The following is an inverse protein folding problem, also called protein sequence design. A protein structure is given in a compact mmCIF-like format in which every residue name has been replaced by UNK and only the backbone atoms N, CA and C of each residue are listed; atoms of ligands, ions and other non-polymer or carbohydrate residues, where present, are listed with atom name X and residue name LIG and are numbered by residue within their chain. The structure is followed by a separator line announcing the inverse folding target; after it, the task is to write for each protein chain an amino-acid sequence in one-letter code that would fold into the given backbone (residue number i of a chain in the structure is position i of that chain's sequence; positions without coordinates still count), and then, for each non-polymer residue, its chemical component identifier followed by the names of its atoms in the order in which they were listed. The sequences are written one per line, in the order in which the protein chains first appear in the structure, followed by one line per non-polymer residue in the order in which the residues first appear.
data_IF_042496617936
#
_entry.id   IF_042496617936
#
_cell.length_a   1.000
_cell.length_b   1.000
_cell.length_c   1.000
_cell.angle_alpha   90.00
_cell.angle_beta   90.00
_cell.angle_gamma   90.00
#
_symmetry.space_group_name_H-M   'P 1'
#
loop_
_entity.id
_entity.type
_entity.pdbx_description
1 polymer ?
#
# COMPACT_ATOMS: atom_id res chain seq x y z
N UNK A 1 -10.87 -24.44 71.81
CA UNK A 1 -11.55 -23.93 70.89
C UNK A 1 -10.47 -22.33 70.63
N UNK A 2 -9.39 -22.13 71.15
CA UNK A 2 -8.30 -20.48 70.66
C UNK A 2 -8.45 -19.99 69.53
N UNK A 3 -8.23 -21.43 68.87
CA UNK A 3 -7.52 -21.38 67.31
C UNK A 3 -8.41 -20.65 66.71
N UNK A 4 -10.08 -21.23 66.60
CA UNK A 4 -10.97 -20.82 66.08
C UNK A 4 -11.22 -19.42 65.69
N UNK A 5 -10.93 -18.48 67.01
CA UNK A 5 -10.77 -17.39 67.52
C UNK A 5 -10.17 -16.59 66.62
N UNK A 6 -8.74 -16.99 66.84
CA UNK A 6 -7.57 -15.75 66.33
C UNK A 6 -7.53 -16.01 64.62
N UNK A 7 -8.28 -17.06 63.68
CA UNK A 7 -8.44 -16.99 62.74
C UNK A 7 -9.39 -16.20 61.96
N UNK A 8 -10.63 -16.51 62.25
CA UNK A 8 -11.91 -15.44 62.75
C UNK A 8 -11.28 -14.11 62.40
N UNK A 9 -10.36 -13.65 63.65
CA UNK A 9 -9.64 -12.33 63.85
C UNK A 9 -9.06 -11.76 62.25
N UNK A 10 -7.73 -12.52 62.63
CA UNK A 10 -7.11 -12.49 61.41
C UNK A 10 -7.69 -12.10 60.14
N UNK A 11 -9.00 -13.34 59.74
CA UNK A 11 -9.51 -12.84 58.04
C UNK A 11 -10.60 -11.38 58.00
N UNK A 12 -11.08 -10.89 59.50
CA UNK A 12 -12.16 -10.26 59.38
C UNK A 12 -10.63 -8.60 59.35
N UNK A 13 -9.51 -8.95 59.85
CA UNK A 13 -8.46 -7.54 59.95
C UNK A 13 -7.90 -7.62 58.49
N UNK A 14 -7.85 -8.71 58.04
CA UNK A 14 -7.42 -9.07 56.13
C UNK A 14 -8.88 -8.28 55.39
N UNK A 15 -9.82 -8.51 55.49
CA UNK A 15 -11.20 -8.15 54.53
C UNK A 15 -11.29 -6.81 55.07
N UNK A 16 -10.70 -6.04 56.25
CA UNK A 16 -10.77 -4.70 56.48
C UNK A 16 -9.69 -4.08 55.66
N UNK A 17 -8.39 -4.41 55.68
CA UNK A 17 -7.15 -3.96 55.04
C UNK A 17 -7.02 -4.02 53.44
N UNK A 18 -8.04 -5.10 52.89
CA UNK A 18 -7.92 -4.95 51.47
C UNK A 18 -9.12 -3.97 50.92
N UNK A 19 -10.77 -4.04 51.55
CA UNK A 19 -11.50 -3.12 51.63
C UNK A 19 -10.77 -1.26 51.79
N UNK A 20 -10.31 -1.04 52.94
CA UNK A 20 -9.52 0.20 52.55
C UNK A 20 -8.54 0.41 51.64
N UNK A 21 -7.91 -0.57 51.29
CA UNK A 21 -7.00 -0.68 50.33
C UNK A 21 -7.69 -0.26 48.76
N UNK A 22 -9.07 -1.13 48.67
CA UNK A 22 -9.78 -0.89 47.43
C UNK A 22 -10.59 0.67 47.28
N UNK A 23 -10.97 1.17 48.73
CA UNK A 23 -11.62 2.72 48.57
C UNK A 23 -9.98 4.14 48.50
N UNK A 24 -8.77 3.26 49.22
CA UNK A 24 -7.81 4.52 48.66
C UNK A 24 -7.90 4.54 47.42
N UNK A 25 -7.50 3.09 46.22
CA UNK A 25 -7.43 3.39 45.40
C UNK A 25 -8.59 3.92 44.17
N UNK A 26 -9.52 3.54 44.93
CA UNK A 26 -10.95 4.31 44.08
C UNK A 26 -11.01 6.00 44.43
N UNK A 27 -10.38 6.06 45.59
CA UNK A 27 -10.22 7.63 45.69
C UNK A 27 -9.23 8.11 45.08
N UNK A 28 -8.18 7.37 45.36
CA UNK A 28 -6.78 7.67 44.48
C UNK A 28 -7.42 8.38 42.56
N UNK A 29 -7.78 7.24 42.09
CA UNK A 29 -8.94 7.37 40.87
C UNK A 29 -9.46 8.15 40.38
N UNK A 30 -10.49 8.64 41.39
CA UNK A 30 -11.03 9.63 41.55
C UNK A 30 -10.30 11.04 41.99
N UNK A 31 -9.62 11.42 42.14
CA UNK A 31 -8.12 12.49 42.67
C UNK A 31 -7.51 12.81 41.31
N UNK A 32 -7.28 11.50 40.36
CA UNK A 32 -6.78 11.62 39.74
C UNK A 32 -7.69 12.08 38.20
N UNK A 33 -8.87 11.73 38.04
CA UNK A 33 -9.79 11.89 37.09
C UNK A 33 -10.22 13.91 37.68
N UNK A 34 -10.67 14.32 38.79
CA UNK A 34 -11.13 15.41 38.87
C UNK A 34 -9.51 16.56 39.25
N UNK A 35 -8.47 16.04 39.37
CA UNK A 35 -7.03 16.80 38.88
C UNK A 35 -7.33 16.98 37.48
N UNK A 36 -6.93 15.83 36.66
CA UNK A 36 -7.06 16.40 34.91
C UNK A 36 -8.10 16.97 34.38
N UNK A 37 -9.43 17.11 34.77
CA UNK A 37 -10.82 17.34 34.62
C UNK A 37 -10.88 19.45 34.93
N UNK A 38 -9.74 19.63 35.73
CA UNK A 38 -10.09 20.86 36.51
C UNK A 38 -8.90 21.62 35.36
N UNK A 39 -7.89 21.41 34.15
CA UNK A 39 -7.16 21.75 33.48
C UNK A 39 -7.28 21.98 32.06
N UNK A 40 -8.42 22.00 31.68
CA UNK A 40 -8.97 22.55 30.15
C UNK A 40 -10.30 23.24 30.52
N UNK A 41 -9.86 24.72 29.81
CA UNK A 41 -11.19 25.70 28.98
C UNK A 41 -10.47 26.20 28.26
N UNK A 42 -11.44 26.25 27.26
CA UNK A 42 -11.06 26.84 25.61
C UNK A 42 -9.87 25.78 25.15
N UNK A 43 -10.00 25.46 23.76
CA UNK A 43 -9.26 25.73 22.91
C UNK A 43 -10.10 25.14 21.83
N UNK A 44 -9.93 25.67 20.11
CA UNK A 44 -10.47 25.10 18.98
C UNK A 44 -10.05 24.14 18.25
N UNK A 45 -10.60 23.43 17.32
CA UNK A 45 -9.81 22.60 16.26
C UNK A 45 -9.50 21.23 16.43
N UNK A 46 -9.63 20.23 16.05
CA UNK A 46 -9.37 18.92 16.26
C UNK A 46 -8.75 17.83 15.13
N UNK A 47 -7.48 17.64 15.53
CA UNK A 47 -6.42 16.69 14.69
C UNK A 47 -5.50 16.05 15.90
N UNK A 48 -5.88 16.10 17.29
CA UNK A 48 -5.13 15.80 18.30
C UNK A 48 -4.91 13.95 18.95
N UNK A 49 -5.77 13.97 18.36
CA UNK A 49 -6.86 12.37 19.29
C UNK A 49 -6.97 10.88 18.59
N UNK A 50 -5.41 10.82 18.21
CA UNK A 50 -4.96 10.06 17.74
C UNK A 50 -3.76 8.93 17.99
N UNK A 51 -2.74 10.01 19.48
CA UNK A 51 -1.83 9.66 19.47
C UNK A 51 -1.67 9.17 20.96
N UNK A 52 -2.70 8.76 22.05
CA UNK A 52 -2.37 7.97 22.88
C UNK A 52 -2.21 6.75 23.25
N UNK A 53 -2.05 5.86 22.11
CA UNK A 53 -1.66 4.27 22.72
C UNK A 53 -0.15 3.98 21.67
N UNK A 54 0.79 4.85 22.28
CA UNK A 54 2.36 4.43 21.72
C UNK A 54 3.05 3.74 23.01
N UNK A 55 3.75 3.11 23.51
CA UNK A 55 4.81 2.95 24.66
C UNK A 55 5.78 4.15 24.75
N UNK A 56 6.07 4.38 25.96
CA UNK A 56 7.06 5.39 26.28
C UNK A 56 8.25 5.29 26.08
N UNK A 57 9.40 5.69 24.97
CA UNK A 57 10.18 6.30 24.74
C UNK A 57 9.96 7.77 23.83
N UNK A 58 9.11 8.03 23.12
CA UNK A 58 9.24 8.74 22.41
C UNK A 58 9.20 9.95 22.66
N UNK A 59 8.31 10.49 23.96
CA UNK A 59 8.40 12.11 24.07
C UNK A 59 9.46 13.02 24.63
N UNK A 60 10.51 12.36 24.68
CA UNK A 60 11.97 13.46 24.83
C UNK A 60 12.52 13.90 23.66
N UNK A 61 12.13 13.51 22.06
CA UNK A 61 12.12 13.67 20.90
C UNK A 61 11.75 14.84 20.67
N UNK A 62 10.37 14.72 20.68
CA UNK A 62 9.61 15.75 20.42
C UNK A 62 9.27 17.17 21.09
N UNK A 63 9.75 17.11 22.01
CA UNK A 63 9.72 18.32 23.28
C UNK A 63 11.58 18.96 22.45
N UNK A 64 12.45 18.46 21.83
CA UNK A 64 13.73 19.22 21.10
C UNK A 64 13.16 19.85 19.88
N UNK A 65 12.68 19.16 19.26
CA UNK A 65 12.52 19.44 17.60
C UNK A 65 11.29 21.12 17.76
N UNK A 66 10.58 21.19 19.08
CA UNK A 66 9.97 22.70 18.70
C UNK A 66 10.53 23.54 19.75
N UNK A 67 12.04 23.58 19.87
CA UNK A 67 13.35 24.68 20.17
C UNK A 67 14.05 25.20 19.29
N UNK A 68 13.90 24.90 17.86
CA UNK A 68 14.42 25.53 16.96
C UNK A 68 14.10 26.07 15.82
N UNK A 69 12.77 26.83 15.69
CA UNK A 69 11.81 27.40 14.65
C UNK A 69 11.01 28.59 15.49
N UNK A 70 12.00 29.48 14.77
CA UNK A 70 11.45 31.16 14.54
C UNK A 70 12.41 32.21 14.41
N UNK A 71 12.38 32.93 13.35
CA UNK A 71 12.68 34.71 13.46
C UNK A 71 14.33 33.95 12.09
N UNK A 72 14.13 34.93 11.02
CA UNK A 72 13.60 35.94 10.52
C UNK A 72 14.57 36.05 9.01
N UNK A 73 13.60 37.00 8.00
CA UNK A 73 13.45 38.35 7.89
C UNK A 73 12.82 38.27 6.56
N UNK A 74 12.65 39.80 6.07
CA UNK A 74 12.07 40.22 4.63
C UNK A 74 13.39 39.94 3.71
N UNK A 75 12.98 40.31 2.49
CA UNK A 75 13.08 41.40 1.71
C UNK A 75 13.07 41.17 -0.25
N UNK A 76 12.96 42.34 -0.79
CA UNK A 76 12.34 42.61 -1.84
C UNK A 76 12.70 43.12 -3.39
N UNK A 77 12.28 43.00 -3.90
CA UNK A 77 12.74 43.58 -5.43
C UNK A 77 13.43 43.79 -6.65
N UNK A 78 12.82 43.46 -7.62
CA UNK A 78 12.70 43.79 -9.33
C UNK A 78 14.17 44.04 -9.94
N UNK A 79 13.14 43.03 -11.22
CA UNK A 79 13.72 43.61 -12.28
C UNK A 79 15.10 43.89 -12.95
N UNK A 80 15.75 43.62 -14.10
CA UNK A 80 15.42 44.57 -15.79
C UNK A 80 15.84 43.35 -16.90
N UNK A 81 15.37 43.68 -17.65
CA UNK A 81 15.70 42.85 -19.31
C UNK A 81 17.27 43.53 -20.05
N UNK A 82 17.22 42.44 -20.69
CA UNK A 82 18.03 43.09 -21.63
C UNK A 82 18.80 41.70 -22.89
N UNK A 83 18.69 42.69 -24.00
CA UNK A 83 18.66 41.97 -25.84
C UNK A 83 19.79 41.89 -26.28
N UNK A 84 20.65 40.97 -26.58
CA UNK A 84 21.86 40.75 -27.32
C UNK A 84 21.51 39.97 -28.83
N UNK A 85 22.11 40.08 -29.65
CA UNK A 85 21.89 39.48 -31.01
C UNK A 85 23.22 38.28 -31.65
N UNK A 86 23.00 37.44 -32.54
CA UNK A 86 23.40 37.07 -33.08
C UNK A 86 24.98 36.39 -32.70
N UNK A 87 25.42 34.97 -33.14
CA UNK A 87 25.75 34.41 -34.34
C UNK A 87 25.73 32.94 -34.20
N UNK A 88 25.73 32.65 -35.53
CA UNK A 88 25.32 30.90 -35.45
C UNK A 88 26.72 29.84 -35.46
N UNK A 89 26.92 29.03 -34.70
CA UNK A 89 27.79 28.10 -35.13
C UNK A 89 26.86 26.47 -34.76
N UNK A 90 27.52 25.37 -35.74
CA UNK A 90 27.25 24.03 -35.87
C UNK A 90 27.43 23.18 -34.85
N UNK A 91 26.91 23.14 -33.93
CA UNK A 91 27.05 21.90 -33.06
C UNK A 91 26.24 21.12 -32.58
N UNK A 92 25.61 19.42 -32.84
CA UNK A 92 24.66 19.43 -32.02
C UNK A 92 24.92 19.72 -30.33
N UNK A 93 24.12 19.77 -29.48
CA UNK A 93 23.87 19.94 -28.31
C UNK A 93 24.12 18.65 -27.59
N UNK A 94 24.99 18.31 -26.71
CA UNK A 94 25.02 16.91 -26.16
C UNK A 94 23.99 17.66 -24.72
N UNK A 95 23.20 17.00 -24.76
CA UNK A 95 22.30 16.98 -23.35
C UNK A 95 22.62 16.62 -22.09
N UNK A 96 23.21 17.88 -21.09
CA UNK A 96 23.98 17.81 -19.90
C UNK A 96 22.75 16.88 -19.10
N UNK A 97 22.98 16.05 -18.31
CA UNK A 97 21.77 15.48 -17.65
C UNK A 97 21.60 16.80 -16.45
N UNK A 98 20.65 17.17 -16.40
CA UNK A 98 20.21 17.73 -14.67
C UNK A 98 21.62 17.38 -13.48
N UNK A 99 22.28 17.74 -13.17
CA UNK A 99 23.12 17.03 -12.22
C UNK A 99 22.86 16.72 -10.53
N UNK A 100 21.21 16.86 -10.55
CA UNK A 100 20.60 16.21 -9.56
C UNK A 100 20.18 14.56 -9.21
N UNK A 101 20.45 14.38 -10.50
CA UNK A 101 19.91 13.20 -11.00
C UNK A 101 21.35 12.11 -10.83
N UNK A 102 22.45 12.44 -11.45
CA UNK A 102 23.63 11.90 -11.21
C UNK A 102 24.81 12.02 -9.88
N UNK A 103 23.37 12.36 -8.98
CA UNK A 103 23.74 12.23 -7.41
C UNK A 103 23.08 11.63 -6.57
N UNK A 104 21.73 11.00 -6.93
CA UNK A 104 21.51 9.37 -6.55
C UNK A 104 21.84 8.63 -7.05
N UNK A 105 23.17 8.64 -7.54
CA UNK A 105 23.74 6.55 -7.57
C UNK A 105 24.75 6.87 -7.00
N UNK A 106 24.59 6.98 -5.37
CA UNK A 106 25.84 6.11 -4.87
C UNK A 106 25.58 5.11 -4.53
N UNK A 107 27.28 4.58 -3.78
CA UNK A 107 27.41 3.34 -3.68
C UNK A 107 27.05 2.17 -2.90
N UNK A 108 27.00 1.12 -4.02
CA UNK A 108 26.28 0.04 -3.09
C UNK A 108 27.45 -1.23 -4.18
N UNK A 109 28.94 -1.18 -4.42
CA UNK A 109 29.96 -2.17 -5.16
C UNK A 109 29.64 -3.49 -4.91
N UNK A 110 28.62 -4.30 -4.69
CA UNK A 110 28.49 -5.55 -3.67
C UNK A 110 26.70 -6.15 -4.53
N UNK A 111 26.16 -5.25 -5.08
CA UNK A 111 24.69 -5.67 -5.37
C UNK A 111 24.76 -5.50 -6.70
N UNK A 112 24.08 -6.83 -7.48
CA UNK A 112 23.43 -6.84 -8.46
C UNK A 112 21.64 -6.89 -8.25
N UNK A 113 21.59 -5.65 -9.45
CA UNK A 113 20.22 -5.31 -9.41
C UNK A 113 19.02 -7.06 -10.10
N UNK A 114 18.00 -6.89 -9.07
CA UNK A 114 17.21 -8.37 -9.43
C UNK A 114 16.48 -8.46 -10.31
N UNK A 115 16.10 -9.24 -11.26
CA UNK A 115 15.35 -8.84 -12.29
C UNK A 115 14.33 -10.27 -12.90
N UNK A 116 14.35 -11.05 -11.71
CA UNK A 116 13.33 -12.19 -12.07
C UNK A 116 12.69 -12.14 -10.54
N UNK A 117 11.53 -11.59 -10.52
CA UNK A 117 10.80 -11.33 -9.54
C UNK A 117 9.12 -11.48 -9.60
N UNK A 118 8.77 -12.39 -8.65
CA UNK A 118 6.81 -12.54 -8.30
C UNK A 118 6.81 -10.94 -7.67
N UNK A 119 5.97 -10.65 -7.96
CA UNK A 119 4.96 -9.88 -7.07
C UNK A 119 3.15 -10.40 -7.50
N UNK A 120 2.87 -11.50 -5.85
CA UNK A 120 1.41 -11.44 -5.76
C UNK A 120 0.79 -10.50 -5.32
N UNK A 121 0.24 -9.61 -6.67
CA UNK A 121 -0.82 -8.69 -6.73
C UNK A 121 -2.49 -9.18 -5.92
N UNK A 122 -2.31 -8.81 -4.29
CA UNK A 122 -3.50 -8.65 -3.65
C UNK A 122 -3.98 -7.78 -4.16
N UNK A 123 -5.39 -7.91 -4.07
CA UNK A 123 -6.70 -6.92 -3.95
C UNK A 123 -6.92 -5.69 -3.18
N UNK A 124 -6.45 -4.59 -4.10
CA UNK A 124 -6.99 -2.81 -3.97
C UNK A 124 -5.88 -2.67 -2.73
N UNK A 125 -4.95 -2.63 -2.05
CA UNK A 125 -3.74 -2.75 -1.75
C UNK A 125 -3.19 -1.13 -2.56
N UNK A 126 -3.38 -0.46 -3.30
CA UNK A 126 -2.62 0.15 -4.55
C UNK A 126 -1.49 -0.39 -5.02
N UNK A 127 -1.88 -1.97 -5.12
CA UNK A 127 -0.84 -2.83 -5.92
C UNK A 127 -1.10 -2.69 -7.35
N UNK A 128 -1.71 -1.76 -8.28
CA UNK A 128 -1.31 -1.67 -9.53
C UNK A 128 -0.60 -0.12 -9.69
N UNK A 129 0.06 0.44 -8.78
CA UNK A 129 1.12 1.54 -8.49
C UNK A 129 2.55 0.11 -8.98
N UNK A 130 2.47 -0.82 -7.75
CA UNK A 130 3.61 -1.45 -8.05
C UNK A 130 3.35 -1.94 -9.22
N UNK A 131 2.27 -2.74 -9.78
CA UNK A 131 2.56 -3.36 -11.23
C UNK A 131 2.67 -2.40 -12.40
N UNK A 132 2.56 -1.06 -12.03
CA UNK A 132 3.38 -0.15 -13.08
C UNK A 132 4.51 0.30 -13.00
N UNK A 133 5.27 0.10 -11.36
CA UNK A 133 7.27 0.21 -11.13
C UNK A 133 7.31 -0.77 -12.18
N UNK A 134 6.92 -2.34 -12.22
CA UNK A 134 7.61 -3.78 -12.70
C UNK A 134 7.40 -3.48 -13.50
N UNK A 135 6.18 -2.98 -14.51
CA UNK A 135 5.80 -2.90 -15.86
C UNK A 135 6.74 -1.74 -16.54
N UNK A 136 7.13 -0.57 -16.04
CA UNK A 136 7.97 0.21 -16.50
C UNK A 136 9.44 -0.33 -16.26
N UNK A 137 9.77 -1.14 -15.04
CA UNK A 137 11.14 -1.53 -14.94
C UNK A 137 11.61 -2.51 -16.12
N UNK A 138 10.79 -3.61 -16.03
CA UNK A 138 10.86 -5.12 -17.63
C UNK A 138 10.94 -3.90 -18.93
N UNK A 139 10.03 -3.04 -18.66
CA UNK A 139 9.80 -2.34 -20.40
C UNK A 139 11.29 -2.21 -20.50
N UNK A 140 11.56 -0.69 -19.60
CA UNK A 140 12.90 -0.08 -19.66
C UNK A 140 14.38 -1.05 -19.70
N UNK A 141 14.13 -2.27 -19.53
CA UNK A 141 15.28 -2.89 -20.06
C UNK A 141 15.18 -4.24 -20.67
N UNK A 142 13.63 -4.33 -21.35
CA UNK A 142 13.52 -5.66 -22.45
C UNK A 142 12.99 -6.88 -22.00
N UNK A 143 12.98 -6.90 -20.29
CA UNK A 143 12.69 -7.84 -20.05
C UNK A 143 11.22 -8.91 -20.23
N UNK A 144 11.17 -10.44 -20.36
CA UNK A 144 10.03 -10.64 -20.47
C UNK A 144 9.12 -10.94 -19.37
N UNK A 145 7.66 -10.90 -19.53
CA UNK A 145 6.49 -10.79 -18.67
C UNK A 145 5.69 -11.53 -18.71
N UNK A 146 5.38 -12.78 -18.01
CA UNK A 146 4.25 -13.79 -17.66
C UNK A 146 3.37 -12.99 -17.75
N UNK A 147 2.58 -12.86 -18.62
CA UNK A 147 0.95 -12.32 -19.30
C UNK A 147 0.20 -13.59 -19.06
N UNK A 148 -1.34 -12.95 -18.74
CA UNK A 148 -2.27 -14.18 -18.62
C UNK A 148 -2.76 -14.19 -19.99
N UNK A 149 -3.43 -15.51 -20.30
CA UNK A 149 -3.68 -15.62 -21.70
C UNK A 149 -4.93 -14.57 -22.05
N UNK A 150 -4.66 -14.33 -23.67
CA UNK A 150 -5.77 -13.77 -24.32
C UNK A 150 -5.96 -12.09 -23.87
N UNK A 151 -5.16 -11.50 -23.41
CA UNK A 151 -4.96 -10.34 -22.82
C UNK A 151 -5.68 -10.33 -21.63
N UNK A 152 -6.25 -11.40 -20.84
CA UNK A 152 -6.81 -10.99 -19.05
C UNK A 152 -6.00 -10.49 -18.46
N UNK A 153 -6.76 -9.43 -17.53
CA UNK A 153 -5.27 -8.76 -16.44
C UNK A 153 -5.74 -10.09 -15.20
N UNK A 154 -5.84 -10.91 -15.52
CA UNK A 154 -6.04 -12.19 -14.15
C UNK A 154 -5.44 -13.03 -14.48
N UNK A 155 -4.91 -14.07 -13.59
CA UNK A 155 -4.90 -15.46 -13.72
C UNK A 155 -6.20 -16.78 -13.59
N UNK A 156 -6.77 -16.60 -14.55
CA UNK A 156 -7.65 -17.64 -14.25
C UNK A 156 -8.71 -17.26 -12.61
N UNK A 157 -8.52 -16.21 -12.26
CA UNK A 157 -8.84 -15.93 -10.71
C UNK A 157 -10.74 -16.06 -10.79
N UNK A 158 -11.12 -17.11 -10.21
CA UNK A 158 -10.33 -17.56 -8.85
C UNK A 158 -10.18 -18.68 -8.32
N UNK A 159 -9.45 -19.39 -9.66
CA UNK A 159 -8.86 -20.63 -9.79
C UNK A 159 -7.34 -20.40 -8.77
N UNK A 160 -6.77 -21.37 -8.49
CA UNK A 160 -5.49 -21.62 -7.94
C UNK A 160 -4.99 -22.11 -9.16
N UNK A 161 -3.65 -20.80 -9.06
CA UNK A 161 -2.76 -20.81 -10.28
C UNK A 161 -2.09 -22.13 -10.61
N UNK A 162 -1.94 -22.12 -12.11
CA UNK A 162 -1.36 -23.14 -13.29
C UNK A 162 -0.24 -22.46 -13.98
N UNK A 163 0.79 -23.32 -14.67
CA UNK A 163 1.55 -22.53 -15.61
C UNK A 163 0.68 -22.23 -17.06
N UNK A 164 0.10 -23.33 -16.87
CA UNK A 164 -0.92 -23.37 -18.12
C UNK A 164 -2.22 -22.07 -18.14
N UNK A 165 -1.70 -21.01 -16.81
CA UNK A 165 -2.90 -19.81 -17.44
C UNK A 165 -1.96 -18.38 -17.95
N UNK A 166 -0.34 -19.27 -18.29
CA UNK A 166 0.11 -18.19 -19.20
C UNK A 166 0.78 -17.92 -20.41
N UNK A 167 0.63 -17.35 -20.88
CA UNK A 167 0.66 -17.16 -22.86
C UNK A 167 1.81 -17.65 -22.78
N UNK A 168 1.26 -18.19 -24.29
CA UNK A 168 2.77 -19.11 -24.62
C UNK A 168 3.14 -20.03 -23.82
N UNK A 169 2.65 -20.92 -22.74
CA UNK A 169 3.37 -21.53 -22.12
C UNK A 169 2.31 -23.13 -22.48
N UNK A 170 3.12 -23.97 -22.92
CA UNK A 170 2.38 -25.19 -23.64
C UNK A 170 3.15 -26.49 -23.44
N UNK A 171 2.97 -27.42 -22.95
CA UNK A 171 3.35 -28.53 -22.69
C UNK A 171 4.67 -28.53 -21.35
N UNK A 172 5.81 -29.86 -21.81
CA UNK A 172 6.76 -30.13 -20.64
C UNK A 172 7.64 -28.83 -20.97
N UNK A 173 7.67 -27.84 -22.29
CA UNK A 173 8.66 -26.55 -21.94
C UNK A 173 9.29 -25.66 -21.14
N UNK A 174 9.60 -25.74 -20.49
CA UNK A 174 9.92 -24.68 -19.42
C UNK A 174 10.30 -23.10 -19.77
N UNK A 175 9.66 -22.73 -20.29
CA UNK A 175 8.92 -21.48 -21.02
C UNK A 175 9.44 -20.53 -19.28
N UNK A 176 11.08 -19.64 -19.04
CA UNK A 176 11.13 -19.08 -18.51
C UNK A 176 10.98 -17.42 -18.27
N UNK A 177 10.15 -16.48 -17.03
CA UNK A 177 9.92 -15.11 -17.28
C UNK A 177 10.44 -14.48 -16.52
N UNK A 178 11.10 -13.31 -16.63
CA UNK A 178 11.58 -12.39 -15.63
C UNK A 178 10.64 -11.64 -14.53
N UNK A 179 9.41 -11.32 -15.22
CA UNK A 179 8.00 -10.44 -14.22
C UNK A 179 6.83 -11.50 -14.12
N UNK A 180 6.37 -11.87 -13.02
CA UNK A 180 4.78 -12.19 -12.94
C UNK A 180 4.71 -11.73 -11.92
N UNK A 181 3.46 -10.78 -12.28
CA UNK A 181 2.67 -9.49 -11.89
C UNK A 181 1.25 -9.29 -11.92
N UNK A 182 0.70 -10.10 -12.48
CA UNK A 182 -1.27 -9.83 -12.63
C UNK A 182 -1.49 -10.32 -11.53
N UNK A 183 -2.86 -10.56 -11.21
CA UNK A 183 -3.71 -10.67 -10.49
C UNK A 183 -3.90 -12.32 -10.37
N UNK A 184 -3.59 -13.06 -9.48
CA UNK A 184 -3.88 -14.64 -9.22
C UNK A 184 -4.28 -15.00 -8.03
N UNK A 185 -4.41 -16.00 -7.58
CA UNK A 185 -4.49 -16.81 -6.33
C UNK A 185 -3.69 -17.85 -6.15
N UNK A 186 -2.38 -18.01 -5.83
CA UNK A 186 -1.28 -17.89 -5.82
C UNK A 186 -0.96 -20.03 -5.65
N UNK A 187 0.02 -19.83 -5.91
CA UNK A 187 0.24 -21.71 -5.81
C UNK A 187 1.96 -21.80 -6.24
N UNK A 188 2.91 -21.60 -5.27
CA UNK A 188 4.15 -21.84 -5.35
C UNK A 188 5.19 -22.57 -6.53
N UNK A 189 4.15 -24.03 -6.04
CA UNK A 189 4.70 -24.63 -6.95
C UNK A 189 4.41 -24.70 -8.50
N UNK A 190 3.37 -24.19 -9.52
CA UNK A 190 2.90 -23.67 -10.11
C UNK A 190 3.46 -22.55 -10.95
N UNK A 191 3.67 -21.72 -9.78
CA UNK A 191 4.94 -19.95 -10.31
C UNK A 191 6.24 -21.00 -10.53
N UNK A 192 6.67 -21.78 -9.58
CA UNK A 192 8.29 -22.21 -9.84
C UNK A 192 8.25 -23.28 -11.25
N UNK A 193 7.27 -23.47 -11.69
CA UNK A 193 7.40 -23.94 -13.00
C UNK A 193 8.07 -23.09 -14.26
N UNK A 194 7.41 -21.64 -14.16
CA UNK A 194 7.30 -20.52 -15.49
C UNK A 194 8.24 -19.14 -14.77
N UNK A 195 9.00 -19.55 -13.85
CA UNK A 195 10.16 -18.46 -12.99
C UNK A 195 11.33 -19.18 -12.76
N UNK A 196 12.23 -18.62 -12.70
CA UNK A 196 13.63 -18.96 -12.28
C UNK A 196 13.88 -19.06 -10.85
N UNK A 197 14.86 -20.02 -10.57
CA UNK A 197 14.72 -20.62 -8.96
C UNK A 197 15.78 -18.85 -7.94
N UNK A 198 16.52 -18.10 -8.43
CA UNK A 198 16.29 -16.78 -8.01
C UNK A 198 15.91 -15.64 -7.88
N UNK A 199 14.61 -15.97 -8.31
CA UNK A 199 13.30 -15.20 -8.34
C UNK A 199 12.97 -14.61 -7.39
N UNK A 200 13.22 -13.08 -6.95
CA UNK A 200 12.86 -12.24 -5.58
C UNK A 200 10.82 -12.52 -5.73
N UNK A 201 10.36 -13.21 -4.78
CA UNK A 201 8.93 -13.03 -4.17
C UNK A 201 8.55 -12.16 -3.27
N UNK A 202 7.71 -11.38 -3.61
CA UNK A 202 6.77 -10.87 -2.62
C UNK A 202 5.46 -10.03 -3.14
N UNK A 203 5.14 -9.26 -1.74
CA UNK A 203 3.66 -8.86 -2.28
C UNK A 203 3.40 -7.64 -1.34
N UNK A 204 2.06 -6.94 -1.18
CA UNK A 204 1.81 -6.02 0.13
C UNK A 204 0.50 -6.19 0.35
N UNK A 205 0.09 -5.92 1.85
CA UNK A 205 -0.69 -5.94 2.67
C UNK A 205 -1.73 -4.48 2.33
N UNK A 206 -2.51 -4.48 3.37
CA UNK A 206 -2.93 -3.29 3.71
C UNK A 206 -3.92 -4.00 5.22
N UNK A 207 -4.10 -3.32 5.59
CA UNK A 207 -5.44 -2.99 6.31
C UNK A 207 -6.84 -3.60 5.83
N UNK A 208 -7.38 -4.57 6.99
CA UNK A 208 -8.33 -5.45 6.27
C UNK A 208 -9.68 -4.32 6.10
N UNK A 209 -10.02 -3.35 7.20
CA UNK A 209 -10.72 -2.69 7.15
C UNK A 209 -10.42 -1.51 5.98
N UNK A 210 -9.34 -0.96 5.61
CA UNK A 210 -9.23 -0.25 4.36
C UNK A 210 -9.15 -0.78 3.43
N UNK A 211 -8.94 -2.33 3.54
CA UNK A 211 -9.29 -2.88 1.96
C UNK A 211 -10.34 -2.89 2.07
N UNK A 212 -11.47 -3.55 2.66
CA UNK A 212 -13.15 -3.49 2.62
C UNK A 212 -13.53 -2.08 2.19
N UNK A 213 -13.38 -1.12 2.78
CA UNK A 213 -13.70 0.30 2.25
C UNK A 213 -13.73 0.34 1.22
N UNK A 214 -12.10 0.26 0.45
CA UNK A 214 -11.84 0.61 -0.70
C UNK A 214 -12.47 -0.52 -1.60
N UNK A 215 -13.22 -1.69 -1.38
CA UNK A 215 -13.54 -2.59 -2.57
C UNK A 215 -14.83 -2.04 -2.18
N UNK A 216 -15.93 -1.69 -1.25
CA UNK A 216 -17.12 -1.28 -1.39
C UNK A 216 -16.97 0.59 -2.19
N UNK A 217 -16.04 1.25 -2.19
CA UNK A 217 -16.23 2.32 -2.85
C UNK A 217 -16.14 2.11 -4.21
N UNK A 218 -15.44 1.31 -4.72
CA UNK A 218 -15.24 0.39 -5.95
C UNK A 218 -16.63 -0.18 -6.33
N UNK A 219 -16.86 -1.22 -5.53
CA UNK A 219 -18.37 -1.39 -5.92
C UNK A 219 -19.82 -0.54 -6.41
N UNK A 220 -19.78 0.36 -5.46
CA UNK A 220 -20.23 1.65 -5.61
C UNK A 220 -20.59 2.33 -6.78
N UNK A 221 -19.15 2.35 -7.36
CA UNK A 221 -18.62 3.11 -8.48
C UNK A 221 -18.52 2.58 -9.42
N UNK A 222 -18.73 1.34 -9.44
CA UNK A 222 -18.82 0.70 -11.09
C UNK A 222 -20.35 0.06 -11.28
N UNK A 223 -21.10 -0.57 -10.21
CA UNK A 223 -23.02 -1.05 -10.09
C UNK A 223 -23.58 0.19 -10.43
N UNK A 224 -23.16 1.48 -10.71
CA UNK A 224 -23.95 3.05 -11.20
C UNK A 224 -25.08 2.76 -10.60
N UNK A 225 -25.47 2.42 -9.15
CA UNK A 225 -26.85 2.10 -8.31
C UNK A 225 -26.37 3.58 -8.15
N UNK A 226 -28.22 4.11 -8.04
CA UNK A 226 -28.59 5.72 -7.00
C UNK A 226 -28.96 5.29 -5.82
N UNK A 227 -28.83 4.08 -5.25
CA UNK A 227 -29.11 3.72 -4.68
C UNK A 227 -28.20 3.89 -2.92
N UNK A 228 -29.24 4.79 -2.79
CA UNK A 228 -27.67 5.85 -0.94
C UNK A 228 -27.59 5.10 0.03
N UNK A 229 -27.09 3.76 0.24
CA UNK A 229 -26.48 3.17 1.21
C UNK A 229 -25.25 2.80 1.43
N UNK A 230 -24.98 3.48 2.72
CA UNK A 230 -23.90 3.42 3.56
C UNK A 230 -23.10 2.22 2.98
N UNK A 231 -21.97 2.14 3.60
CA UNK A 231 -20.96 1.04 3.90
C UNK A 231 -21.39 0.21 4.87
N UNK A 232 -22.04 0.70 6.19
CA UNK A 232 -22.23 0.28 6.69
C UNK A 232 -23.56 -0.53 6.48
N UNK A 233 -24.91 -0.45 5.82
CA UNK A 233 -25.97 -0.73 5.50
C UNK A 233 -25.58 -1.84 4.41
N UNK A 234 -24.66 -1.84 3.32
CA UNK A 234 -24.08 -2.80 2.60
C UNK A 234 -23.20 -3.91 3.38
N UNK A 235 -22.34 -3.00 4.62
CA UNK A 235 -22.02 -4.75 5.21
C UNK A 235 -22.83 -5.36 6.01
N UNK A 236 -24.22 -5.29 6.81
CA UNK A 236 -24.82 -5.41 7.39
C UNK A 236 -26.22 -6.42 7.01
N UNK A 237 -26.43 -5.59 5.15
CA UNK A 237 -27.28 -6.74 4.13
C UNK A 237 -26.47 -7.89 3.61
N UNK A 238 -25.07 -7.64 3.57
CA UNK A 238 -24.31 -8.93 3.27
C UNK A 238 -24.18 -9.27 4.50
N UNK A 239 -23.26 -9.15 5.59
CA UNK A 239 -23.20 -10.43 6.87
C UNK A 239 -24.42 -10.68 7.35
N UNK A 240 -25.72 -10.29 6.94
CA UNK A 240 -27.12 -11.10 7.39
C UNK A 240 -27.57 -11.81 6.42
N UNK A 241 -27.27 -11.42 5.03
CA UNK A 241 -27.35 -12.56 3.90
C UNK A 241 -26.46 -13.61 3.57
N UNK A 242 -25.20 -13.63 3.90
CA UNK A 242 -23.99 -14.34 4.38
C UNK A 242 -23.53 -15.20 5.22
N UNK A 243 -23.12 -16.39 5.61
CA UNK A 243 -22.27 -16.93 6.47
C UNK A 243 -20.64 -16.82 5.54
N UNK A 244 -19.62 -16.55 7.10
CA UNK A 244 -18.55 -16.91 6.71
C UNK A 244 -18.04 -17.91 5.74
N UNK A 245 -19.01 -19.21 6.93
CA UNK A 245 -18.69 -20.52 6.02
C UNK A 245 -19.25 -20.83 4.73
N UNK A 246 -20.11 -20.41 4.04
CA UNK A 246 -21.57 -20.56 3.11
C UNK A 246 -21.11 -20.25 2.12
N UNK A 247 -20.23 -18.71 1.78
CA UNK A 247 -20.18 -18.25 0.56
C UNK A 247 -19.33 -18.38 -0.22
N UNK A 248 -19.98 -19.25 -0.90
CA UNK A 248 -18.70 -19.28 -2.56
C UNK A 248 -17.84 -18.06 -3.05
N UNK A 249 -18.32 -16.92 -2.78
CA UNK A 249 -18.66 -15.52 -3.09
C UNK A 249 -17.40 -14.94 -2.14
N UNK A 250 -16.93 -15.74 -0.80
CA UNK A 250 -16.33 -14.62 0.20
C UNK A 250 -15.25 -14.30 -0.13
N UNK A 251 -14.25 -14.31 -1.12
CA UNK A 251 -13.17 -13.97 -2.28
C UNK A 251 -13.32 -12.18 -1.99
N UNK A 252 -14.59 -11.91 -2.24
CA UNK A 252 -15.45 -10.89 -2.38
C UNK A 252 -14.78 -9.74 -0.97
N UNK A 253 -14.62 -10.17 -0.21
CA UNK A 253 -14.65 -9.28 1.21
C UNK A 253 -13.12 -10.31 2.13
N UNK A 254 -12.99 -11.08 1.93
CA UNK A 254 -11.53 -11.59 2.90
C UNK A 254 -10.99 -11.77 1.20
N UNK A 255 -10.06 -11.18 1.04
CA UNK A 255 -9.02 -11.21 -0.34
C UNK A 255 -7.77 -11.74 0.25
N UNK A 256 -6.77 -11.18 1.28
CA UNK A 256 -5.10 -11.68 1.53
C UNK A 256 -5.12 -13.05 1.70
N UNK A 257 -5.44 -13.73 2.78
CA UNK A 257 -5.34 -15.52 2.67
C UNK A 257 -5.87 -15.93 1.65
N UNK A 258 -6.84 -15.32 0.28
CA UNK A 258 -7.29 -15.79 -0.57
C UNK A 258 -6.78 -16.10 -1.87
N UNK A 259 -6.13 -15.06 -1.87
CA UNK A 259 -4.96 -14.13 -2.96
C UNK A 259 -3.67 -15.13 -2.76
N UNK A 260 -3.42 -15.41 -1.06
CA UNK A 260 -2.06 -16.25 -0.83
C UNK A 260 -2.65 -17.68 -1.03
N UNK A 261 -3.59 -17.98 -1.95
CA UNK A 261 -3.92 -19.32 -1.78
C UNK A 261 -4.77 -20.66 -0.71
N UNK A 262 -4.49 -19.63 0.22
CA UNK A 262 -5.13 -20.68 1.67
C UNK A 262 -6.77 -21.01 1.68
N UNK A 263 -7.13 -21.76 2.59
CA UNK A 263 -8.28 -21.84 2.60
C UNK A 263 -9.04 -20.90 3.92
N UNK A 264 -10.14 -20.34 3.49
CA UNK A 264 -10.70 -19.23 4.04
C UNK A 264 -11.78 -19.40 5.06
N UNK A 265 -12.14 -20.83 4.87
CA UNK A 265 -12.83 -21.27 5.86
C UNK A 265 -13.04 -20.76 7.23
N UNK A 266 -13.79 -20.03 7.88
CA UNK A 266 -14.13 -19.91 9.26
C UNK A 266 -14.04 -20.95 10.26
N UNK A 267 -13.72 -21.82 10.81
CA UNK A 267 -13.91 -22.78 11.66
C UNK A 267 -14.14 -21.83 12.81
N UNK A 268 -15.24 -22.30 13.87
CA UNK A 268 -16.09 -21.90 14.64
C UNK A 268 -15.09 -21.93 16.09
N UNK A 269 -14.04 -22.44 16.11
CA UNK A 269 -13.01 -22.28 17.28
C UNK A 269 -11.70 -21.63 17.13
N UNK A 270 -11.79 -20.63 17.77
CA UNK A 270 -10.68 -19.39 17.94
C UNK A 270 -9.00 -20.44 18.20
N UNK A 271 -9.01 -21.30 18.67
CA UNK A 271 -8.12 -22.17 19.33
C UNK A 271 -6.97 -23.13 17.30
N UNK A 272 -8.12 -22.90 16.89
CA UNK A 272 -7.89 -23.49 15.58
C UNK A 272 -7.65 -21.90 13.97
N UNK A 273 -7.97 -21.13 14.47
CA UNK A 273 -8.02 -20.04 14.42
C UNK A 273 -6.66 -19.64 14.59
N UNK A 274 -6.26 -19.67 15.79
CA UNK A 274 -4.80 -19.33 15.77
C UNK A 274 -3.67 -20.73 15.28
N UNK A 275 -4.00 -21.26 15.03
CA UNK A 275 -2.99 -22.40 14.61
C UNK A 275 -3.16 -22.23 13.22
N UNK A 276 -4.11 -21.84 12.53
CA UNK A 276 -4.45 -21.72 10.81
C UNK A 276 -3.50 -20.54 10.55
N UNK A 277 -3.72 -19.30 11.06
CA UNK A 277 -3.15 -18.07 11.49
C UNK A 277 -1.41 -18.38 11.42
N UNK A 278 -1.13 -18.91 12.56
CA UNK A 278 0.30 -19.62 12.34
C UNK A 278 0.92 -20.26 11.32
N UNK A 279 0.15 -21.07 10.80
CA UNK A 279 0.56 -21.94 9.33
C UNK A 279 0.55 -20.60 8.64
N UNK A 280 -0.36 -19.54 8.64
CA UNK A 280 -0.45 -19.07 7.35
C UNK A 280 0.67 -18.11 7.24
N UNK A 281 1.28 -17.58 8.25
CA UNK A 281 2.73 -16.92 8.33
C UNK A 281 3.67 -17.69 7.95
N UNK A 282 3.77 -18.76 8.69
CA UNK A 282 5.10 -19.70 8.48
C UNK A 282 5.03 -20.00 7.35
N UNK A 283 3.81 -20.45 6.23
CA UNK A 283 4.21 -20.44 4.62
C UNK A 283 4.57 -18.96 4.12
N UNK A 284 3.87 -18.05 4.33
CA UNK A 284 3.89 -16.96 3.83
C UNK A 284 5.63 -16.32 4.30
N UNK A 285 6.26 -16.71 5.23
CA UNK A 285 7.48 -16.12 5.69
C UNK A 285 8.80 -17.38 4.98
N UNK A 286 8.07 -18.39 4.39
CA UNK A 286 9.19 -19.38 3.73
C UNK A 286 8.93 -19.32 1.97
N UNK A 287 7.48 -18.77 1.39
CA UNK A 287 7.36 -18.48 0.37
C UNK A 287 7.58 -16.75 -0.50
N UNK A 288 8.06 -16.06 0.62
CA UNK A 288 8.31 -14.60 0.35
C UNK A 288 9.34 -13.88 0.97
N UNK A 289 9.71 -13.57 0.15
CA UNK A 289 11.41 -12.41 0.64
C UNK A 289 10.89 -11.45 1.05
N UNK A 290 9.99 -10.78 1.18
CA UNK A 290 9.26 -9.41 1.38
C UNK A 290 7.60 -9.42 1.26
N UNK A 291 7.30 -8.80 2.75
CA UNK A 291 5.82 -8.32 2.29
C UNK A 291 5.91 -7.23 3.23
N UNK A 292 5.43 -6.69 1.74
CA UNK A 292 5.39 -4.75 2.16
C UNK A 292 3.93 -4.46 2.88
N UNK A 293 4.04 -3.32 3.53
CA UNK A 293 2.66 -2.53 4.31
C UNK A 293 2.45 -1.28 3.80
N UNK A 294 1.06 -1.42 3.26
CA UNK A 294 0.72 -0.37 2.40
C UNK A 294 0.39 1.19 3.09
N UNK A 295 0.16 1.11 4.59
CA UNK A 295 -0.16 2.26 5.42
C UNK A 295 1.48 2.46 5.98
N UNK A 296 2.68 1.73 5.25
CA UNK A 296 3.79 2.27 5.11
C UNK A 296 4.25 2.47 3.58
N UNK A 297 3.87 3.42 2.66
CA UNK A 297 3.73 3.03 1.62
C UNK A 297 5.55 3.69 1.13
N UNK A 298 5.94 5.02 1.18
CA UNK A 298 6.78 5.06 0.74
C UNK A 298 8.35 4.61 1.33
N UNK A 299 7.63 4.21 2.26
CA UNK A 299 9.08 3.52 3.40
C UNK A 299 9.18 1.86 2.93
N UNK A 300 7.81 1.19 2.24
CA UNK A 300 8.25 0.04 1.45
C UNK A 300 8.44 0.52 0.34
N UNK A 301 8.57 1.44 -0.61
CA UNK A 301 9.55 1.40 -2.14
C UNK A 301 10.59 1.73 -1.40
N UNK A 302 11.23 2.60 -0.58
CA UNK A 302 12.74 2.30 -0.14
C UNK A 302 12.79 1.23 0.14
N UNK A 303 12.17 0.06 0.92
CA UNK A 303 13.09 -1.30 1.42
C UNK A 303 12.96 -1.90 0.43
N UNK A 304 12.10 -2.06 -0.71
CA UNK A 304 11.81 -2.63 -2.10
C UNK A 304 13.04 -2.23 -2.98
N UNK A 305 13.30 -1.05 -3.01
CA UNK A 305 14.58 -0.66 -3.74
C UNK A 305 16.08 -1.16 -3.04
N UNK A 306 16.01 -1.29 -1.73
CA UNK A 306 17.35 -1.82 -1.39
C UNK A 306 17.31 -3.62 -1.56
N UNK A 307 16.33 -4.35 -1.52
CA UNK A 307 15.80 -5.54 -1.63
C UNK A 307 16.24 -6.09 -2.98
N UNK A 308 15.93 -4.94 -4.12
CA UNK A 308 15.96 -5.29 -5.56
C UNK A 308 17.25 -5.25 -5.93
N UNK A 309 18.19 -4.01 -5.44
CA UNK A 309 18.82 -3.30 -5.73
C UNK A 309 18.94 -2.45 -6.98
N UNK A 310 17.58 -2.05 -6.57
CA UNK A 310 17.26 -0.47 -7.80
C UNK A 310 17.41 0.73 -7.13
N UNK A 311 17.27 1.57 -8.34
CA UNK A 311 17.29 3.16 -7.89
C UNK A 311 16.07 3.64 -7.40
N UNK A 312 15.77 4.99 -6.53
CA UNK A 312 14.75 5.50 -6.41
C UNK A 312 13.97 5.89 -7.44
N UNK A 313 14.27 6.35 -8.63
CA UNK A 313 14.06 6.09 -9.71
C UNK A 313 12.91 4.75 -10.47
N UNK A 314 13.92 4.24 -10.48
CA UNK A 314 13.07 3.03 -10.89
C UNK A 314 11.63 2.42 -10.54
N UNK A 315 11.78 2.81 -8.32
CA UNK A 315 10.55 2.91 -7.80
C UNK A 315 9.72 3.66 -7.72
N UNK A 316 10.18 5.59 -8.31
CA UNK A 316 9.32 6.39 -8.34
C UNK A 316 7.56 6.30 -9.12
N UNK A 317 6.96 6.51 -8.20
CA UNK A 317 5.32 7.14 -8.80
C UNK A 317 4.61 8.16 -8.49
N UNK A 318 3.78 8.64 -9.51
CA UNK A 318 2.64 9.64 -8.98
C UNK A 318 2.47 9.30 -7.69
N UNK A 319 2.47 10.14 -6.27
CA UNK A 319 1.76 10.27 -5.06
C UNK A 319 0.49 10.73 -5.82
N UNK A 320 -0.34 9.41 -5.40
CA UNK A 320 -1.88 9.48 -5.52
C UNK A 320 -1.96 10.56 -4.56
N UNK A 321 -2.06 12.37 -4.63
CA UNK A 321 -2.76 13.02 -3.63
C UNK A 321 -3.89 12.49 -2.57
N UNK A 322 -3.18 12.72 -1.49
CA UNK A 322 -4.19 12.69 -0.25
C UNK A 322 -5.74 13.50 -0.78
N UNK A 323 -6.55 12.93 -1.05
CA UNK A 323 -8.27 14.24 -0.90
C UNK A 323 -8.51 14.00 0.48
N UNK A 324 -7.54 15.41 0.50
CA UNK A 324 -8.43 15.82 1.97
C UNK A 324 -9.72 16.28 1.56
N UNK A 325 -10.28 16.47 0.75
CA UNK A 325 -11.67 16.69 0.09
C UNK A 325 -12.28 15.54 -0.05
N UNK A 326 -11.63 14.07 -0.25
CA UNK A 326 -13.09 13.02 0.07
C UNK A 326 -13.24 12.81 1.53
N UNK A 327 -14.60 12.68 2.15
CA UNK A 327 -14.75 12.19 2.94
C UNK A 327 -14.71 10.60 3.24
N UNK A 328 -13.77 10.85 3.89
CA UNK A 328 -13.25 9.43 4.14
C UNK A 328 -14.46 8.57 5.40
N UNK A 329 -14.81 7.58 4.58
CA UNK A 329 -16.40 7.19 4.61
C UNK A 329 -16.15 6.51 6.26
N UNK A 330 -16.32 7.00 7.18
CA UNK A 330 -15.98 6.31 8.74
C UNK A 330 -16.81 5.19 9.08
N UNK A 331 -15.88 4.48 9.10
CA UNK A 331 -17.10 3.16 9.47
C UNK A 331 -16.83 2.94 10.88
N UNK A 332 -18.23 2.82 11.12
CA UNK A 332 -18.49 2.45 12.65
C UNK A 332 -17.72 1.39 13.42
N UNK A 333 -17.40 1.98 14.76
CA UNK A 333 -16.94 0.93 15.34
C UNK A 333 -17.12 -0.57 15.46
N UNK A 334 -18.30 -0.53 15.68
CA UNK A 334 -19.27 -1.92 15.46
C UNK A 334 -19.11 -3.00 14.00
N UNK A 335 -19.07 -1.87 13.16
CA UNK A 335 -18.57 -2.15 11.85
C UNK A 335 -17.13 -2.49 11.64
N UNK A 336 -16.44 -1.85 12.29
CA UNK A 336 -14.83 -2.17 12.20
C UNK A 336 -14.73 -3.64 12.65
N UNK A 337 -15.46 -3.56 13.96
CA UNK A 337 -15.40 -4.85 14.53
C UNK A 337 -16.01 -6.18 13.95
N UNK A 338 -16.57 -5.84 13.30
CA UNK A 338 -17.48 -7.02 12.61
C UNK A 338 -16.69 -7.35 11.24
N UNK A 339 -16.05 -5.97 10.53
CA UNK A 339 -15.06 -6.58 9.32
C UNK A 339 -14.02 -7.38 9.85
N UNK A 340 -13.60 -7.13 11.17
CA UNK A 340 -12.39 -7.44 11.83
C UNK A 340 -12.50 -9.48 12.45
N UNK A 341 -13.59 -9.51 12.61
CA UNK A 341 -14.32 -10.84 13.03
C UNK A 341 -14.52 -11.63 12.17
N UNK A 342 -15.07 -11.14 10.78
CA UNK A 342 -15.14 -11.49 9.52
C UNK A 342 -13.95 -12.06 8.48
N UNK A 343 -13.12 -11.16 8.59
CA UNK A 343 -10.99 -11.64 8.34
C UNK A 343 -10.77 -11.82 9.05
N UNK A 344 -11.04 -12.43 9.92
CA UNK A 344 -10.07 -12.90 11.28
C UNK A 344 -8.53 -13.53 10.68
N UNK A 345 -8.63 -13.72 9.49
CA UNK A 345 -7.33 -14.56 9.52
C UNK A 345 -6.34 -13.67 8.81
N UNK A 346 -7.22 -12.79 7.93
CA UNK A 346 -6.60 -11.75 6.82
C UNK A 346 -5.83 -10.48 8.15
N UNK A 347 -6.40 -10.90 9.17
CA UNK A 347 -6.31 -9.43 10.18
C UNK A 347 -4.78 -9.88 11.16
N UNK A 348 -5.09 -11.12 11.30
CA UNK A 348 -4.07 -12.05 12.23
C UNK A 348 -2.64 -11.96 11.73
N UNK A 349 -2.90 -12.25 9.84
CA UNK A 349 -1.66 -12.00 8.84
C UNK A 349 -1.01 -10.40 8.99
N UNK A 350 -2.31 -9.93 9.12
CA UNK A 350 -1.62 -8.35 8.90
C UNK A 350 -1.05 -7.61 10.01
N UNK A 351 -1.46 -8.26 11.44
CA UNK A 351 -0.79 -7.96 12.49
C UNK A 351 0.32 -8.37 12.69
N UNK A 352 0.83 -9.75 12.16
CA UNK A 352 2.31 -10.12 11.94
C UNK A 352 3.05 -9.13 11.47
N UNK A 353 2.83 -9.00 10.36
CA UNK A 353 3.50 -8.45 9.70
C UNK A 353 3.67 -6.93 9.67
N UNK A 354 2.56 -6.22 10.14
CA UNK A 354 3.08 -4.82 10.35
C UNK A 354 3.72 -5.19 11.97
N UNK A 355 3.76 -5.73 12.73
CA UNK A 355 4.60 -5.71 13.84
C UNK A 355 5.90 -6.35 13.69
N UNK A 356 6.44 -6.57 12.43
CA UNK A 356 7.78 -6.77 12.33
C UNK A 356 8.35 -6.30 11.00
N UNK A 357 7.70 -5.55 10.45
CA UNK A 357 7.94 -4.16 9.32
C UNK A 357 9.20 -3.81 9.79
N UNK A 358 9.07 -2.74 11.02
CA UNK A 358 9.90 -1.95 11.27
C UNK A 358 11.27 -2.16 11.29
N UNK A 359 11.46 -3.41 11.78
CA UNK A 359 12.91 -4.67 12.41
C UNK A 359 13.01 -5.37 11.16
N UNK A 360 12.56 -5.15 10.00
CA UNK A 360 12.98 -5.31 8.81
C UNK A 360 14.01 -4.05 8.30
N UNK A 361 13.03 -3.38 8.45
CA UNK A 361 13.40 -1.99 7.68
C UNK A 361 15.06 -1.54 8.52
N UNK A 362 14.80 -1.85 10.04
CA UNK A 362 16.18 -1.41 10.77
C UNK A 362 17.25 -2.29 10.08
N UNK A 363 16.98 -3.92 9.90
CA UNK A 363 17.75 -4.64 9.61
C UNK A 363 18.73 -4.07 8.57
N UNK A 364 17.73 -3.80 7.14
CA UNK A 364 17.85 -3.62 5.84
C UNK A 364 18.63 -2.12 5.72
N UNK A 365 17.89 -1.75 5.94
CA UNK A 365 18.19 -0.13 5.56
C UNK A 365 18.51 1.26 6.67
N UNK A 366 17.96 0.74 8.40
CA UNK A 366 17.92 1.50 9.03
C UNK A 366 17.65 3.12 9.13
N UNK A 367 17.13 2.98 10.62
CA UNK A 367 15.88 4.32 10.33
C UNK A 367 16.21 5.84 10.00
N UNK A 368 17.73 6.15 10.59
CA UNK A 368 18.08 7.73 10.05
C UNK A 368 18.33 7.57 8.35
N UNK A 369 18.35 6.26 7.80
CA UNK A 369 18.88 6.33 6.49
C UNK A 369 17.29 6.21 5.52
N UNK A 370 16.50 5.09 6.07
CA UNK A 370 14.94 5.13 5.55
C UNK A 370 14.50 6.59 5.55
N UNK A 371 14.55 7.43 6.47
CA UNK A 371 13.67 8.71 6.97
C UNK A 371 14.54 9.75 5.84
N UNK A 372 15.64 9.66 5.24
CA UNK A 372 16.66 10.58 4.21
C UNK A 372 16.06 10.10 2.89
N UNK A 373 16.26 8.72 2.32
CA UNK A 373 15.31 8.10 1.39
C UNK A 373 14.11 8.00 0.98
N UNK A 374 13.27 8.14 1.85
CA UNK A 374 11.95 8.23 2.12
C UNK A 374 11.99 9.99 1.74
N UNK A 375 12.36 10.94 1.95
CA UNK A 375 12.43 12.61 1.94
C UNK A 375 13.02 12.46 0.27
N UNK A 376 13.92 12.22 0.10
CA UNK A 376 14.48 12.32 -1.17
C UNK A 376 13.54 11.60 -2.74
N UNK A 377 12.36 10.42 -2.28
CA UNK A 377 11.92 9.85 -3.12
C UNK A 377 10.55 10.98 -2.79
N UNK A 378 10.36 11.51 -1.65
CA UNK A 378 8.89 12.74 -1.88
C UNK A 378 9.63 13.59 -2.87
N UNK A 379 10.78 14.02 -2.65
CA UNK A 379 11.00 15.01 -3.88
C UNK A 379 11.12 14.76 -5.10
N UNK A 380 11.37 13.34 -5.76
CA UNK A 380 11.51 13.07 -6.69
C UNK A 380 10.20 12.70 -7.59
N UNK A 381 9.24 12.30 -6.79
CA UNK A 381 8.07 12.20 -6.84
C UNK A 381 6.78 13.66 -6.93
N UNK A 382 7.62 14.28 -6.69
CA UNK A 382 7.01 16.14 -6.48
C UNK A 382 7.70 16.95 -7.85
N UNK A 383 8.74 16.40 -8.02
CA UNK A 383 9.49 17.38 -9.15
C UNK A 383 9.01 16.88 -10.63
N UNK A 384 8.62 14.74 -10.67
CA UNK A 384 7.79 13.80 -11.69
C UNK A 384 6.64 14.56 -11.58
N UNK A 385 5.64 15.13 -10.44
CA UNK A 385 4.44 15.48 -10.44
C UNK A 385 4.43 16.66 -11.44
N UNK A 386 5.37 17.57 -10.94
CA UNK A 386 5.22 18.96 -11.67
C UNK A 386 5.30 19.22 -12.70
N UNK A 387 6.62 18.30 -13.15
CA UNK A 387 7.24 17.84 -14.76
C UNK A 387 5.88 17.66 -15.47
N UNK A 388 5.13 16.48 -15.31
CA UNK A 388 4.42 15.52 -16.03
C UNK A 388 2.93 16.21 -16.10
N UNK A 389 2.54 17.08 -15.33
CA UNK A 389 1.10 16.95 -14.79
C UNK A 389 0.63 18.55 -14.86
N UNK A 390 -0.48 19.26 -16.02
CA UNK A 390 -0.83 20.43 -15.57
C UNK A 390 -2.31 20.68 -15.29
N UNK A 391 -1.86 21.02 -13.50
CA UNK A 391 -2.46 20.99 -12.87
C UNK A 391 -3.66 20.12 -12.76
N UNK A 392 -4.71 20.58 -11.53
CA UNK A 392 -5.68 19.72 -11.26
C UNK A 392 -7.00 20.29 -11.84
N UNK A 393 -7.71 19.31 -12.02
CA UNK A 393 -9.60 19.60 -12.51
C UNK A 393 -9.75 19.86 -11.03
N UNK A 394 -10.50 21.59 -10.79
CA UNK A 394 -10.87 22.22 -9.59
C UNK A 394 -12.51 21.61 -9.57
N UNK A 395 -13.28 20.78 -10.92
CA UNK A 395 -14.19 20.02 -10.63
C UNK A 395 -13.71 19.05 -12.06
N UNK A 396 -14.60 18.12 -11.90
CA UNK A 396 -14.72 16.99 -12.25
C UNK A 396 -16.38 17.37 -13.17
N UNK A 397 -16.58 17.93 -14.22
CA UNK A 397 -18.09 18.59 -14.82
C UNK A 397 -18.64 17.03 -14.81
N UNK A 398 -19.65 16.95 -14.06
CA UNK A 398 -21.42 15.54 -14.10
C UNK A 398 -21.27 14.88 -15.27
N UNK A 399 -21.48 15.31 -16.75
CA UNK A 399 -20.94 14.65 -17.88
C UNK A 399 -20.11 13.65 -18.09
N UNK A 400 -18.50 13.59 -17.14
CA UNK A 400 -17.90 13.14 -17.31
C UNK A 400 -17.73 11.82 -16.60
N UNK A 401 -18.68 11.85 -15.69
CA UNK A 401 -18.92 10.45 -14.79
C UNK A 401 -19.46 9.21 -15.21
N UNK A 402 -20.45 9.74 -16.39
CA UNK A 402 -20.89 8.59 -17.17
C UNK A 402 -20.69 8.00 -18.64
N UNK A 403 -19.77 9.03 -18.95
CA UNK A 403 -18.58 8.44 -20.10
C UNK A 403 -17.71 6.74 -20.33
N UNK A 404 -17.98 6.51 -21.03
CA UNK A 404 -17.68 4.51 -21.05
C UNK A 404 -16.10 5.14 -21.21
N UNK A 405 -15.36 3.83 -20.57
CA UNK A 405 -14.13 4.17 -20.71
C UNK A 405 -13.38 3.52 -22.15
N UNK A 406 -13.17 4.22 -23.04
CA UNK A 406 -12.65 4.38 -24.13
C UNK A 406 -11.16 5.17 -23.89
N UNK A 407 -9.94 4.85 -24.39
CA UNK A 407 -9.26 5.53 -23.58
C UNK A 407 -8.22 5.80 -25.17
N UNK A 408 -8.90 7.22 -25.23
CA UNK A 408 -8.39 8.10 -26.41
C UNK A 408 -6.91 9.09 -26.50
N UNK A 409 -6.27 8.33 -25.66
CA UNK A 409 -5.11 8.56 -25.46
C UNK A 409 -4.42 10.01 -24.46
N UNK A 410 -5.29 10.68 -23.98
CA UNK A 410 -5.74 12.01 -23.72
C UNK A 410 -6.28 12.03 -22.12
N UNK A 411 -7.32 11.41 -21.38
CA UNK A 411 -8.37 11.25 -20.37
C UNK A 411 -8.10 10.24 -19.36
N UNK A 412 -7.75 10.23 -18.11
CA UNK A 412 -7.51 9.41 -17.51
C UNK A 412 -7.92 10.00 -15.79
N UNK A 413 -9.35 9.16 -15.53
CA UNK A 413 -9.84 9.01 -14.10
C UNK A 413 -8.80 9.50 -12.57
N UNK A 414 -7.66 9.86 -13.10
CA UNK A 414 -6.72 10.37 -12.15
C UNK A 414 -7.05 11.75 -11.72
N UNK A 415 -7.45 12.70 -12.57
CA UNK A 415 -7.83 14.36 -12.77
C UNK A 415 -6.69 15.03 -13.28
N UNK A 416 -5.86 14.37 -14.21
CA UNK A 416 -4.70 15.45 -14.64
C UNK A 416 -4.44 15.32 -15.63
N UNK A 417 -4.28 15.88 -16.67
CA UNK A 417 -3.58 16.21 -18.25
C UNK A 417 -2.11 15.80 -18.09
N UNK A 418 -1.73 15.31 -19.11
CA UNK A 418 -0.04 15.41 -19.22
C UNK A 418 0.04 16.48 -19.67
N UNK A 419 1.63 17.69 -19.46
CA UNK A 419 2.00 17.83 -19.92
C UNK A 419 2.36 18.30 -21.22
N UNK A 420 1.41 18.92 -22.30
CA UNK A 420 1.55 18.98 -23.70
C UNK A 420 2.78 19.30 -24.21
N UNK A 421 3.86 20.18 -23.58
CA UNK A 421 5.19 20.87 -23.63
C UNK A 421 6.46 20.28 -23.42
N UNK A 422 6.29 18.86 -23.19
CA UNK A 422 7.25 18.45 -23.21
C UNK A 422 7.74 17.73 -24.29
N UNK A 423 9.45 17.87 -24.21
CA UNK A 423 9.81 16.56 -25.11
C UNK A 423 9.54 15.30 -25.58
N UNK A 424 9.10 14.30 -26.68
CA UNK A 424 8.56 13.09 -27.50
C UNK A 424 9.42 12.36 -26.04
N UNK A 425 10.83 12.28 -25.52
CA UNK A 425 10.87 11.51 -24.37
C UNK A 425 10.03 11.42 -23.07
N UNK A 426 10.16 12.63 -22.48
CA UNK A 426 10.00 13.18 -21.16
C UNK A 426 8.28 12.85 -20.98
N UNK A 427 7.67 13.30 -22.32
CA UNK A 427 6.39 12.94 -22.46
C UNK A 427 6.12 11.32 -22.46
N UNK A 428 6.88 10.52 -23.22
CA UNK A 428 6.43 9.07 -23.08
C UNK A 428 6.73 8.59 -21.87
N UNK A 429 8.02 9.42 -20.73
CA UNK A 429 8.03 8.81 -19.73
C UNK A 429 6.84 9.07 -18.92
N UNK A 430 6.05 10.34 -18.57
CA UNK A 430 4.98 10.53 -18.40
C UNK A 430 4.11 9.72 -18.27
N UNK A 431 3.46 9.56 -19.67
CA UNK A 431 2.78 8.86 -20.46
C UNK A 431 2.83 7.62 -19.66
N UNK A 432 3.86 6.67 -19.22
CA UNK A 432 3.84 5.33 -19.04
C UNK A 432 3.53 5.12 -17.35
N UNK A 433 3.99 6.40 -17.01
CA UNK A 433 3.93 6.53 -14.94
C UNK A 433 2.17 6.75 -14.75
N UNK A 434 1.70 7.16 -15.94
CA UNK A 434 -0.16 6.81 -16.00
C UNK A 434 -0.93 6.22 -16.35
N UNK A 435 -0.16 5.61 -17.40
CA UNK A 435 -0.84 4.34 -18.02
C UNK A 435 -1.68 3.27 -17.40
N UNK A 436 -2.85 3.26 -17.43
CA UNK A 436 -3.81 2.02 -15.91
C UNK A 436 -3.29 0.43 -16.92
N UNK A 437 -3.98 -0.06 -15.72
CA UNK A 437 -3.33 -1.79 -15.68
C UNK A 437 -3.78 -2.20 -16.91
N UNK A 438 -4.83 -2.15 -17.45
CA UNK A 438 -5.74 -2.58 -18.82
C UNK A 438 -4.79 -2.30 -19.91
N UNK A 439 -4.84 -1.48 -19.63
CA UNK A 439 -3.94 -0.29 -21.24
C UNK A 439 -2.46 -1.08 -20.99
N UNK A 440 -1.81 -1.01 -20.15
CA UNK A 440 -0.32 -1.38 -20.22
C UNK A 440 -0.09 -2.67 -20.37
N UNK A 441 -0.90 -3.53 -19.84
CA UNK A 441 -0.96 -5.09 -19.85
C UNK A 441 -1.40 -5.55 -21.38
N UNK A 442 -1.81 -4.72 -22.30
CA UNK A 442 -2.11 -4.88 -23.26
C UNK A 442 -1.21 -4.57 -23.94
N UNK A 443 -0.24 -3.33 -24.38
CA UNK A 443 0.84 -2.87 -24.81
C UNK A 443 2.42 -4.33 -24.33
N UNK A 444 1.99 -4.43 -23.35
CA UNK A 444 3.18 -5.60 -23.15
C UNK A 444 2.39 -7.20 -23.81
N UNK A 445 1.19 -6.98 -23.89
CA UNK A 445 1.12 -8.17 -24.73
C UNK A 445 1.21 -8.27 -26.23
N UNK A 446 0.82 -6.91 -26.66
CA UNK A 446 1.38 -7.02 -28.14
C UNK A 446 2.68 -6.87 -28.67
N UNK A 447 3.74 -6.53 -27.43
CA UNK A 447 4.96 -6.66 -27.69
C UNK A 447 5.47 -7.82 -27.54
N UNK A 448 4.96 -8.44 -26.79
CA UNK A 448 5.56 -10.17 -26.68
C UNK A 448 4.54 -11.23 -27.07
N UNK A 449 3.51 -10.99 -27.53
CA UNK A 449 2.59 -11.52 -28.33
C UNK A 449 2.28 -11.03 -30.47
N UNK A 450 3.26 -10.67 -31.28
CA UNK A 450 2.87 -9.79 -32.22
C UNK A 450 2.08 -10.87 -33.10
N UNK A 451 2.09 -11.78 -33.04
CA UNK A 451 1.55 -12.95 -33.94
C UNK A 451 -0.21 -12.80 -33.17
N UNK A 452 -0.06 -12.70 -32.44
CA UNK A 452 -1.91 -12.71 -31.40
C UNK A 452 -2.73 -11.41 -31.72
N UNK A 453 -1.43 -10.67 -32.03
CA UNK A 453 -2.34 -9.48 -32.02
C UNK A 453 -3.42 -8.95 -33.16
N UNK A 454 -2.96 -9.79 -34.44
CA UNK A 454 -4.06 -9.68 -35.85
C UNK A 454 -4.90 -10.54 -35.41
N UNK A 455 -5.64 -11.28 -34.55
CA UNK A 455 -7.01 -12.34 -34.46
C UNK A 455 -7.74 -11.28 -33.38
N UNK A 456 -7.66 -10.29 -34.06
CA UNK A 456 -9.27 -9.23 -33.27
C UNK A 456 -10.11 -9.58 -34.08
#
# INVERSE_FOLDING_TARGET
MAISATLRSLSLTLRRRFHVLGIVLLLFMAFYFLHDFRSRKHWDNSLSTMYSFYPRPIKHLVDSLKRAGGSDDEQDSSSTSSTSSMSSTSSAPVVSRDPFWDQLQDSSDSCSPKLHIVFLKSQRSDSGQIQNILFRYGEKRNLTFALPQNRALKFSYPELFQSTFVEGVQGDGVKRFHILCNEMRFRKSEVAKVMPADTFYFSMLRHPIATTQSMFLYFKYVSSSSDIHTLDEVLEDYFGRHTPAGAKTNHLLTTVAFDFGLNVSVAADPQDLELRAAKAIEHMEEDFDLLLIHEYFDESLVLLRHKLCWSLEDVATFRRSERKDQPGYPVLPDTAEHIQRWNALDWKIYQHFNATFWSQVEREVGAEQMKREVSELRQLQAELTKTCLRGRFKNIPKELSSIKLEWNGGDIKLGFNINQQLDNHTYGQCQKHLTPEMQYTSTLYDRHFPQQAGQK
#
